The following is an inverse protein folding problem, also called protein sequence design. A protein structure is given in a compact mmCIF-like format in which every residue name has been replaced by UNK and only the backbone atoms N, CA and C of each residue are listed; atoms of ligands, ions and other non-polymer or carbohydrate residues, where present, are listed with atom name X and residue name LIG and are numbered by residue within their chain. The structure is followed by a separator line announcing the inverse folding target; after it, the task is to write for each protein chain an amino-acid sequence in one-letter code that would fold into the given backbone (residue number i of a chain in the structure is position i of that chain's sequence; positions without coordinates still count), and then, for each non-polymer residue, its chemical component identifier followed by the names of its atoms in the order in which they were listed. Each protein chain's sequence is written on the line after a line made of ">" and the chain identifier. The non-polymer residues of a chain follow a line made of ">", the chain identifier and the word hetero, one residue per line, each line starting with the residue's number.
data_IF_296884346332
#
_entry.id   IF_296884346332
#
_cell.length_a   1.000
_cell.length_b   1.000
_cell.length_c   1.000
_cell.angle_alpha   90.00
_cell.angle_beta   90.00
_cell.angle_gamma   90.00
#
_symmetry.space_group_name_H-M   'P 1'
#
loop_
_entity.id
_entity.type
_entity.pdbx_description
1 polymer ?
#
# COMPACT_ATOMS: atom_id res chain seq x y z
N UNK A 1 0.94 -1.13 13.82
CA UNK A 1 2.25 -1.04 12.83
C UNK A 1 1.96 -2.52 11.87
N UNK A 2 1.91 -2.66 10.44
CA UNK A 2 1.51 -3.49 10.04
C UNK A 2 2.39 -3.65 8.33
N UNK A 3 2.68 -4.61 8.03
CA UNK A 3 3.51 -4.92 6.71
C UNK A 3 2.71 -6.52 6.20
N UNK A 4 2.33 -6.10 4.30
CA UNK A 4 1.87 -6.94 3.81
C UNK A 4 2.56 -7.42 2.91
N UNK A 5 2.46 -8.65 1.97
CA UNK A 5 3.17 -8.42 0.87
C UNK A 5 2.15 -9.08 -0.53
N UNK A 6 2.51 -9.10 -1.63
CA UNK A 6 2.02 -9.29 -2.83
C UNK A 6 2.88 -10.78 -3.29
N UNK A 7 3.20 -10.98 -4.46
CA UNK A 7 3.99 -12.42 -4.69
C UNK A 7 5.55 -11.86 -4.81
N UNK A 8 5.53 -10.44 -5.36
CA UNK A 8 7.23 -10.01 -5.16
C UNK A 8 7.45 -8.42 -4.63
N UNK A 9 6.56 -7.96 -4.10
CA UNK A 9 6.21 -6.54 -3.59
C UNK A 9 5.76 -6.75 -1.90
N UNK A 10 6.25 -5.59 -1.07
CA UNK A 10 6.16 -5.87 0.10
C UNK A 10 5.55 -3.88 0.30
N UNK A 11 4.30 -3.68 1.15
CA UNK A 11 3.70 -2.55 1.55
C UNK A 11 4.17 -2.01 3.29
N UNK A 12 4.11 -1.00 4.12
CA UNK A 12 4.08 -1.24 5.58
C UNK A 12 3.53 0.29 5.41
N UNK A 13 2.36 0.00 6.99
CA UNK A 13 2.20 1.50 7.52
C UNK A 13 3.23 1.69 8.96
N UNK A 14 3.68 3.14 8.43
CA UNK A 14 4.46 3.95 9.63
C UNK A 14 3.56 4.15 10.76
N UNK A 15 3.94 4.35 11.88
CA UNK A 15 3.43 5.35 12.77
C UNK A 15 2.72 6.27 12.34
N UNK A 16 3.31 7.08 11.08
CA UNK A 16 2.60 8.79 11.21
C UNK A 16 1.34 7.92 10.00
N UNK A 17 0.74 7.04 10.05
CA UNK A 17 0.02 6.93 8.82
C UNK A 17 0.52 6.61 7.72
N UNK A 18 1.07 6.99 7.11
CA UNK A 18 1.91 7.07 5.90
C UNK A 18 1.90 5.55 5.63
N UNK A 19 2.47 5.43 3.95
CA UNK A 19 2.58 4.21 3.54
C UNK A 19 4.09 4.15 2.64
N UNK A 20 4.90 2.82 2.80
CA UNK A 20 6.00 2.60 2.16
C UNK A 20 5.91 1.30 1.33
N UNK A 21 6.71 1.27 0.08
CA UNK A 21 6.29 0.74 -0.95
C UNK A 21 7.88 -0.48 -1.20
N UNK A 22 8.14 -1.55 -1.21
CA UNK A 22 9.64 -1.63 -2.10
C UNK A 22 9.20 -2.90 -2.73
N UNK A 23 10.06 -3.27 -3.76
CA UNK A 23 10.26 -4.51 -4.21
C UNK A 23 9.92 -4.33 -5.68
N UNK A 24 8.97 -5.45 -6.48
CA UNK A 24 8.63 -5.07 -8.02
C UNK A 24 7.40 -4.32 -8.82
N UNK A 25 7.94 -3.61 -9.36
CA UNK A 25 7.06 -2.05 -9.67
C UNK A 25 5.80 -2.91 -9.82
N UNK A 26 5.82 -4.06 -10.91
CA UNK A 26 4.57 -4.44 -11.80
C UNK A 26 3.52 -5.09 -10.43
N UNK A 27 4.51 -5.06 -9.37
CA UNK A 27 3.84 -6.20 -8.32
C UNK A 27 3.52 -5.13 -7.04
N UNK A 28 3.42 -3.93 -7.32
CA UNK A 28 2.65 -2.85 -6.07
C UNK A 28 3.93 -2.15 -5.58
N UNK A 29 5.27 -2.64 -6.26
CA UNK A 29 6.27 -1.95 -5.16
C UNK A 29 6.71 -0.36 -5.70
N UNK A 30 5.95 0.12 -6.68
CA UNK A 30 6.00 1.21 -6.93
C UNK A 30 4.56 2.38 -7.07
N UNK A 31 4.66 2.69 -5.66
CA UNK A 31 3.60 3.35 -5.16
C UNK A 31 3.25 5.06 -5.54
N UNK A 32 4.37 5.48 -6.32
CA UNK A 32 4.16 6.91 -6.27
C UNK A 32 3.28 7.82 -6.88
N UNK A 33 2.71 7.16 -8.48
CA UNK A 33 1.41 7.44 -8.29
C UNK A 33 0.36 7.78 -7.67
N UNK A 34 0.13 7.55 -6.54
CA UNK A 34 -0.73 7.09 -5.35
C UNK A 34 -0.02 7.49 -4.10
N UNK A 35 0.87 8.34 -4.07
CA UNK A 35 1.69 8.56 -2.47
C UNK A 35 1.24 9.59 -1.99
N UNK A 36 0.52 10.32 -2.43
CA UNK A 36 0.14 11.62 -1.80
C UNK A 36 -1.29 10.98 -1.00
N UNK A 37 -1.57 10.26 -1.70
CA UNK A 37 -3.26 9.48 -1.41
C UNK A 37 -2.93 8.51 -0.09
N UNK A 38 -2.03 8.22 0.34
CA UNK A 38 -1.70 7.16 1.07
C UNK A 38 -0.82 7.73 2.50
N UNK A 39 -2.20 8.53 2.99
CA UNK A 39 -2.13 9.07 4.35
C UNK A 39 -3.25 9.12 5.14
N UNK A 40 -3.29 8.49 6.25
CA UNK A 40 -4.25 8.38 7.34
C UNK A 40 -4.67 6.48 6.99
N UNK A 41 -3.82 5.93 6.68
CA UNK A 41 -3.84 4.45 6.43
C UNK A 41 -3.83 3.62 7.57
N UNK A 42 -5.19 2.92 7.81
CA UNK A 42 -5.31 2.03 8.99
C UNK A 42 -4.52 0.38 9.02
N UNK A 43 -4.98 -0.13 7.18
CA UNK A 43 -4.86 -0.88 6.66
C UNK A 43 -4.61 -1.07 5.39
N UNK A 44 -3.82 -2.42 5.11
CA UNK A 44 -3.38 -2.81 3.83
C UNK A 44 -3.99 -4.06 3.75
N UNK A 45 -4.57 -4.13 2.24
CA UNK A 45 -4.87 -5.74 1.87
C UNK A 45 -4.22 -5.95 0.52
N UNK A 46 -3.97 -6.81 -0.25
CA UNK A 46 -2.56 -7.41 -0.91
C UNK A 46 -3.73 -8.36 -1.64
N UNK A 47 -2.98 -8.42 -3.05
CA UNK A 47 -3.14 -9.75 -3.82
C UNK A 47 -2.11 -10.66 -4.09
N UNK A 48 -2.13 -10.91 -5.41
CA UNK A 48 -1.10 -11.48 -6.15
C UNK A 48 -0.14 -10.43 -6.49
N UNK A 49 -0.60 -9.34 -7.13
CA UNK A 49 0.21 -8.14 -7.80
C UNK A 49 -0.21 -6.65 -7.23
N UNK A 50 -0.92 -6.78 -6.65
CA UNK A 50 -1.53 -5.26 -5.57
C UNK A 50 -2.10 -5.04 -4.47
N UNK A 51 -2.28 -3.84 -4.27
CA UNK A 51 -2.11 -3.49 -2.33
C UNK A 51 -3.53 -2.56 -2.49
N UNK A 52 -4.54 -2.61 -1.72
CA UNK A 52 -5.15 -1.69 -1.29
C UNK A 52 -5.19 -0.93 -0.17
N UNK A 53 -4.97 0.41 0.01
CA UNK A 53 -5.18 0.80 1.41
C UNK A 53 -6.30 1.23 1.62
N UNK A 54 -6.46 0.55 2.93
CA UNK A 54 -7.70 1.45 3.89
C UNK A 54 -7.45 2.28 4.92
N UNK A 55 -8.41 4.15 4.31
CA UNK A 55 -7.54 5.06 5.58
C UNK A 55 -8.69 5.38 6.05
N UNK A 56 -8.43 5.95 7.43
CA UNK A 56 -9.15 6.39 8.56
C UNK A 56 -10.85 6.89 8.06
N UNK A 57 -11.10 7.67 7.04
CA UNK A 57 -12.29 7.73 6.22
C UNK A 57 -13.07 6.91 5.63
N UNK A 58 -12.94 5.73 5.79
CA UNK A 58 -13.30 4.41 4.80
C UNK A 58 -12.77 4.76 3.43
N UNK A 59 -12.15 5.54 3.10
CA UNK A 59 -12.05 5.44 1.52
C UNK A 59 -10.77 4.15 1.50
N UNK A 60 -10.74 3.82 0.12
CA UNK A 60 -10.01 3.23 -0.68
C UNK A 60 -8.64 3.70 -1.70
N UNK A 61 -7.80 3.49 -1.79
CA UNK A 61 -6.61 3.74 -2.72
C UNK A 61 -5.82 2.50 -2.96
N UNK A 62 -5.54 2.10 -4.08
CA UNK A 62 -5.36 1.03 -4.92
C UNK A 62 -4.50 1.39 -5.58
N UNK A 63 -3.06 0.03 -6.02
CA UNK A 63 -2.06 0.53 -6.45
C UNK A 63 -1.50 -0.82 -6.89
N UNK A 64 -0.85 -1.20 -8.35
CA UNK A 64 -0.23 -2.85 -9.00
C UNK A 64 -1.03 -3.41 -9.71
N UNK A 65 -1.41 -4.28 -10.11
CA UNK A 65 -1.82 -4.46 -11.41
C UNK A 65 -2.97 -5.73 -10.67
#
# INVERSE_FOLDING_TARGET
>A
MQIRSTMHAFAAIRKDGTVVTWGRVDAGGDSSAVQTQLTGVREIASTGYAFAAIRDDGSVVTWGR
#
